data_IF_697181245617
#
_entry.id   IF_697181245617
#
_cell.length_a   1.000
_cell.length_b   1.000
_cell.length_c   1.000
_cell.angle_alpha   90.00
_cell.angle_beta   90.00
_cell.angle_gamma   90.00
#
_symmetry.space_group_name_H-M   'P 1'
#
loop_
_entity.id
_entity.type
_entity.pdbx_description
1 polymer ?
#
# COMPACT_ATOMS: atom_id res chain seq x y z
N UNK A 1 -26.10 8.37 8.07
CA UNK A 1 -25.91 7.14 6.81
C UNK A 1 -24.39 6.88 6.75
N UNK A 2 -24.04 5.55 6.70
CA UNK A 2 -22.81 5.39 7.78
C UNK A 2 -21.90 5.25 6.60
N UNK A 3 -20.88 6.18 6.56
CA UNK A 3 -19.84 6.91 5.84
C UNK A 3 -18.79 5.64 5.68
N UNK A 4 -18.57 4.64 6.08
CA UNK A 4 -17.87 3.26 6.03
C UNK A 4 -18.76 2.41 4.83
N UNK A 5 -19.78 2.60 4.90
CA UNK A 5 -20.85 1.26 4.03
C UNK A 5 -20.93 2.12 2.75
N UNK A 6 -20.93 3.42 2.63
CA UNK A 6 -20.70 4.21 1.24
C UNK A 6 -19.53 4.05 0.42
N UNK A 7 -18.56 4.02 1.02
CA UNK A 7 -16.92 4.06 0.86
C UNK A 7 -16.93 2.35 -0.12
N UNK A 8 -16.72 1.53 0.59
CA UNK A 8 -16.91 0.22 0.40
C UNK A 8 -17.68 -0.20 -1.11
N UNK A 9 -18.90 0.46 -1.12
CA UNK A 9 -20.02 0.47 -2.10
C UNK A 9 -19.37 1.02 -3.13
N UNK A 10 -18.43 2.27 -3.20
CA UNK A 10 -18.02 3.00 -4.13
C UNK A 10 -16.80 2.05 -5.10
N UNK A 11 -15.97 1.89 -3.83
CA UNK A 11 -14.71 0.77 -4.33
C UNK A 11 -15.51 -0.67 -5.20
N UNK A 12 -16.23 -1.42 -4.58
CA UNK A 12 -16.66 -2.11 -5.15
C UNK A 12 -17.51 -2.20 -6.64
N UNK A 13 -18.11 -1.13 -6.98
CA UNK A 13 -18.52 -0.37 -8.15
C UNK A 13 -17.88 -0.17 -9.09
N UNK A 14 -16.36 0.32 -8.82
CA UNK A 14 -15.69 0.64 -9.59
C UNK A 14 -14.33 -0.50 -9.80
N UNK A 15 -14.63 -1.50 -8.88
CA UNK A 15 -13.77 -2.89 -8.71
C UNK A 15 -14.15 -3.64 -10.34
N UNK A 16 -15.88 -3.35 -10.21
CA UNK A 16 -16.55 -4.08 -11.69
C UNK A 16 -16.27 -3.62 -12.80
N UNK A 17 -16.58 -5.03 -14.12
CA UNK A 17 -16.54 -4.66 -15.68
C UNK A 17 -17.04 -3.64 -15.52
N UNK A 18 -17.16 -2.51 -16.46
CA UNK A 18 -17.42 -1.24 -17.22
C UNK A 18 -19.34 -1.33 -17.62
N UNK A 19 -19.40 -2.84 -18.31
CA UNK A 19 -20.65 -3.40 -18.51
C UNK A 19 -21.59 -3.88 -17.32
N UNK A 20 -21.04 -3.61 -16.14
CA UNK A 20 -21.89 -3.82 -14.95
C UNK A 20 -21.95 -3.27 -13.95
N UNK A 21 -21.01 -1.58 -14.85
CA UNK A 21 -21.29 -0.79 -13.30
C UNK A 21 -22.63 0.29 -12.80
N UNK A 22 -23.68 -0.34 -14.35
CA UNK A 22 -25.07 0.05 -14.17
C UNK A 22 -25.92 -0.93 -13.51
N UNK A 23 -25.52 -2.08 -12.82
CA UNK A 23 -26.76 -3.16 -12.54
C UNK A 23 -25.95 -2.96 -11.04
N UNK A 24 -27.61 -2.37 -10.45
CA UNK A 24 -27.33 -2.98 -8.81
C UNK A 24 -27.28 -4.18 -8.07
N UNK A 25 -25.95 -4.65 -8.15
CA UNK A 25 -26.00 -6.02 -7.43
C UNK A 25 -25.78 -5.50 -5.92
N UNK A 26 -26.12 -6.63 -4.52
CA UNK A 26 -25.37 -6.32 -3.48
C UNK A 26 -24.45 -6.49 -3.37
N UNK A 27 -23.98 -5.52 -2.24
CA UNK A 27 -22.58 -5.40 -2.08
C UNK A 27 -22.05 -6.91 -1.72
N UNK A 28 -21.16 -7.94 -2.38
CA UNK A 28 -20.45 -8.96 -1.84
C UNK A 28 -19.42 -7.99 -1.28
N UNK A 29 -18.86 -8.59 0.23
CA UNK A 29 -18.14 -7.90 0.91
C UNK A 29 -16.48 -8.24 -0.07
N UNK A 30 -15.62 -7.12 -0.32
CA UNK A 30 -14.94 -6.83 -1.19
C UNK A 30 -13.68 -8.22 -0.48
N UNK A 31 -12.48 -8.46 -1.74
CA UNK A 31 -12.18 -9.37 -0.87
C UNK A 31 -11.43 -9.20 -0.06
N UNK A 32 -10.71 -9.52 1.01
CA UNK A 32 -10.33 -9.18 2.76
C UNK A 32 -9.27 -8.60 2.99
N UNK A 33 -8.19 -7.95 1.71
CA UNK A 33 -6.66 -8.13 2.01
C UNK A 33 -6.68 -6.39 1.72
N UNK A 34 -7.58 -5.39 2.26
CA UNK A 34 -7.00 -4.23 2.73
C UNK A 34 -6.78 -4.21 4.20
N UNK A 35 -5.91 -4.33 4.72
CA UNK A 35 -5.13 -4.16 5.54
C UNK A 35 -5.11 -2.85 6.10
N UNK A 36 -5.77 -2.34 6.56
CA UNK A 36 -6.01 -0.44 7.10
C UNK A 36 -5.45 -1.18 8.36
N UNK A 37 -4.43 -0.19 8.82
CA UNK A 37 -3.62 -0.03 9.83
C UNK A 37 -4.74 0.23 10.47
N UNK A 38 -5.20 0.04 11.85
CA UNK A 38 -5.94 0.02 13.02
C UNK A 38 -7.43 1.20 12.20
N UNK A 39 -8.12 1.00 10.57
CA UNK A 39 -8.71 1.49 10.49
C UNK A 39 -8.76 2.75 10.20
N UNK A 40 -7.39 3.79 10.80
CA UNK A 40 -7.35 5.30 10.75
C UNK A 40 -6.16 6.03 9.39
N UNK A 41 -5.80 4.85 8.47
CA UNK A 41 -5.34 5.26 7.65
C UNK A 41 -6.03 4.49 5.91
N UNK A 42 -5.98 5.33 5.27
CA UNK A 42 -6.33 5.22 3.69
C UNK A 42 -5.16 3.83 2.89
N UNK A 43 -3.97 4.05 3.08
CA UNK A 43 -3.17 3.83 2.37
C UNK A 43 -2.14 2.59 2.91
N UNK A 44 -2.35 2.91 4.61
CA UNK A 44 -1.00 2.46 5.57
C UNK A 44 -0.98 0.87 5.64
N UNK A 45 -0.66 0.08 4.94
CA UNK A 45 -1.19 -1.64 4.76
C UNK A 45 -1.30 -2.37 3.95
N UNK A 46 -0.79 -3.55 4.09
CA UNK A 46 -0.63 -4.33 3.11
C UNK A 46 -1.99 -4.87 2.41
N UNK A 47 -1.98 -4.96 1.14
CA UNK A 47 -2.81 -5.39 0.23
C UNK A 47 -3.89 -4.10 -0.59
N UNK A 48 -3.21 -2.79 -0.24
CA UNK A 48 -3.93 -1.56 -0.34
C UNK A 48 -4.37 -1.74 -1.80
N UNK A 49 -5.27 -1.23 -2.50
CA UNK A 49 -5.99 -1.15 -3.69
C UNK A 49 -5.46 0.33 -4.16
N UNK A 50 -4.28 0.62 -4.29
CA UNK A 50 -4.32 1.83 -4.95
C UNK A 50 -4.89 2.29 -6.20
N UNK A 51 -4.89 1.57 -6.94
CA UNK A 51 -5.42 1.97 -8.20
C UNK A 51 -6.94 2.54 -7.94
N UNK A 52 -7.84 1.34 -7.22
CA UNK A 52 -9.15 1.31 -6.99
C UNK A 52 -9.42 2.86 -6.13
N UNK A 53 -8.78 3.06 -5.08
CA UNK A 53 -8.85 4.35 -4.24
C UNK A 53 -8.64 5.40 -4.73
N UNK A 54 -7.35 5.64 -5.77
CA UNK A 54 -7.45 6.69 -6.41
C UNK A 54 -8.50 6.97 -7.59
N UNK A 55 -8.97 5.70 -8.09
CA UNK A 55 -9.78 6.12 -9.18
C UNK A 55 -11.72 6.67 -8.09
N UNK A 56 -11.30 6.10 -7.03
CA UNK A 56 -12.08 7.00 -6.30
C UNK A 56 -12.19 8.05 -5.53
N UNK A 57 -11.21 9.03 -5.58
CA UNK A 57 -10.51 9.94 -5.36
C UNK A 57 -10.60 10.21 -3.75
N UNK A 58 -9.51 8.68 -3.27
CA UNK A 58 -9.46 8.89 -1.89
C UNK A 58 -8.27 9.51 -1.82
N UNK A 59 -8.28 10.61 -0.83
CA UNK A 59 -6.90 10.99 -0.43
C UNK A 59 -6.44 10.34 0.80
N UNK A 60 -4.82 10.72 1.15
CA UNK A 60 -4.37 10.13 1.92
C UNK A 60 -4.35 11.09 3.31
N UNK A 61 -4.69 10.56 4.50
CA UNK A 61 -5.44 11.25 5.85
C UNK A 61 -4.14 12.21 6.17
N UNK A 62 -3.16 11.85 6.28
CA UNK A 62 -2.12 12.75 6.87
C UNK A 62 -0.51 12.36 6.26
N UNK A 63 0.40 12.89 6.31
CA UNK A 63 1.95 12.71 5.70
C UNK A 63 2.32 11.36 5.81
N UNK A 64 2.28 10.55 6.84
CA UNK A 64 2.91 8.94 7.20
C UNK A 64 1.78 8.42 5.76
N UNK A 65 0.80 8.36 6.20
CA UNK A 65 -0.47 8.04 4.93
C UNK A 65 -0.14 8.08 3.44
N UNK A 66 -0.01 9.72 3.50
CA UNK A 66 0.75 10.00 1.60
C UNK A 66 2.12 9.31 1.46
N UNK A 67 3.21 9.06 2.32
CA UNK A 67 4.39 8.25 2.02
C UNK A 67 3.60 6.98 1.41
N UNK A 68 2.85 6.09 2.01
CA UNK A 68 2.12 4.86 1.99
C UNK A 68 1.39 4.94 0.87
N UNK A 69 1.17 5.86 0.43
CA UNK A 69 -0.06 5.88 -1.19
C UNK A 69 1.51 6.06 -2.22
N UNK A 70 2.25 6.83 -1.77
CA UNK A 70 3.69 7.11 -3.30
C UNK A 70 4.20 5.89 -2.90
N UNK A 71 4.44 4.57 -1.89
CA UNK A 71 5.05 3.57 -1.85
C UNK A 71 4.13 2.45 -2.67
N UNK A 72 2.61 2.34 -2.68
CA UNK A 72 1.96 1.62 -2.89
C UNK A 72 1.56 1.89 -4.31
N UNK A 73 1.28 3.18 -5.12
CA UNK A 73 1.85 3.82 -6.38
C UNK A 73 3.01 2.96 -7.55
N UNK A 74 4.41 3.26 -6.43
CA UNK A 74 5.56 2.84 -7.39
C UNK A 74 5.13 1.22 -7.49
N UNK A 75 4.38 0.44 -6.55
CA UNK A 75 4.43 -1.15 -6.25
C UNK A 75 3.16 -1.38 -7.49
N UNK A 76 2.19 -0.43 -7.77
CA UNK A 76 0.96 -0.62 -9.06
C UNK A 76 1.51 -0.56 -10.28
N UNK A 77 2.55 0.66 -10.47
CA UNK A 77 3.18 0.86 -11.40
C UNK A 77 4.34 -0.44 -12.05
N UNK A 78 5.01 -1.04 -11.02
CA UNK A 78 5.97 -2.17 -11.31
C UNK A 78 4.82 -3.15 -11.83
N UNK A 79 3.88 -3.60 -11.17
CA UNK A 79 2.92 -4.42 -11.16
C UNK A 79 2.45 -4.16 -12.60
N UNK A 80 2.14 -3.31 -13.10
CA UNK A 80 1.58 -3.27 -14.86
C UNK A 80 2.63 -2.98 -15.70
N UNK A 81 3.74 -3.09 -15.06
CA UNK A 81 5.22 -2.96 -16.24
C UNK A 81 6.10 -4.15 -16.23
N UNK A 82 5.88 -5.36 -15.58
CA UNK A 82 6.59 -6.70 -15.67
C UNK A 82 6.59 -7.29 -16.35
N UNK A 83 7.65 -7.51 -17.27
CA UNK A 83 8.70 -7.94 -18.48
C UNK A 83 8.16 -9.28 -17.62
N UNK A 84 7.50 -10.25 -18.57
CA UNK A 84 7.90 -11.84 -18.00
C UNK A 84 9.22 -12.01 -18.21
N UNK A 85 9.60 -12.70 -17.27
CA UNK A 85 11.16 -13.20 -17.24
C UNK A 85 11.94 -12.11 -16.31
N UNK A 86 11.90 -11.17 -16.08
CA UNK A 86 12.50 -9.76 -15.50
C UNK A 86 12.12 -10.21 -13.89
N UNK A 87 11.68 -10.93 -13.26
CA UNK A 87 11.77 -10.84 -11.47
C UNK A 87 12.60 -10.57 -11.21
N UNK A 88 14.13 -10.53 -11.35
CA UNK A 88 14.99 -9.67 -10.55
C UNK A 88 14.74 -8.32 -10.91
N UNK A 89 14.23 -7.83 -11.39
CA UNK A 89 14.40 -6.29 -12.39
C UNK A 89 13.23 -5.70 -11.45
N UNK A 90 12.33 -6.65 -11.61
CA UNK A 90 10.86 -6.13 -10.42
C UNK A 90 11.28 -6.18 -9.03
N UNK A 91 11.81 -7.02 -8.64
CA UNK A 91 12.44 -6.97 -7.06
C UNK A 91 13.44 -6.00 -6.93
N UNK A 92 14.07 -6.08 -7.59
CA UNK A 92 15.00 -4.46 -7.37
C UNK A 92 14.09 -3.51 -7.34
N UNK A 93 13.35 -3.40 -7.91
CA UNK A 93 12.35 -1.64 -8.33
C UNK A 93 12.03 -1.64 -6.98
N UNK A 94 10.78 -3.12 -6.45
CA UNK A 94 10.05 -2.73 -5.37
C UNK A 94 10.98 -2.58 -3.77
N UNK A 95 12.30 -3.41 -4.11
CA UNK A 95 13.20 -3.22 -3.27
C UNK A 95 13.88 -1.49 -2.55
N UNK A 96 14.19 -0.90 -3.92
CA UNK A 96 14.49 0.95 -3.96
C UNK A 96 12.90 1.67 -3.46
N UNK A 97 11.87 1.05 -3.87
CA UNK A 97 10.69 1.65 -3.03
C UNK A 97 10.33 1.21 -1.95
N UNK A 98 10.61 0.11 -1.39
CA UNK A 98 10.78 -0.28 0.08
C UNK A 98 11.33 0.80 0.82
N UNK A 99 12.80 0.64 0.70
CA UNK A 99 13.58 1.55 1.30
C UNK A 99 13.57 2.93 0.82
N UNK A 100 12.65 3.30 -0.25
CA UNK A 100 12.80 4.95 -0.11
C UNK A 100 11.42 5.10 1.21
N UNK A 101 10.64 3.96 0.94
CA UNK A 101 9.39 4.74 1.71
C UNK A 101 9.45 4.38 3.01
N UNK A 102 10.61 3.62 3.62
CA UNK A 102 10.68 3.63 5.00
C UNK A 102 11.63 4.53 5.38
N UNK A 103 12.83 5.13 4.42
CA UNK A 103 13.53 6.11 4.93
C UNK A 103 12.41 7.44 5.06
N UNK A 104 11.79 7.40 4.02
CA UNK A 104 10.94 8.78 4.09
C UNK A 104 10.04 8.40 5.54
N UNK A 105 9.57 7.46 5.95
CA UNK A 105 8.71 7.22 7.45
C UNK A 105 9.67 7.48 8.57
N UNK A 106 10.57 6.60 8.79
CA UNK A 106 12.15 6.96 9.80
C UNK A 106 12.38 8.74 9.50
N UNK A 107 12.33 9.64 8.37
CA UNK A 107 12.79 10.95 8.52
C UNK A 107 11.46 11.99 8.74
N UNK A 108 9.95 11.48 8.55
CA UNK A 108 8.62 12.38 9.28
C UNK A 108 8.37 11.96 10.50
N UNK A 109 8.97 10.58 10.75
CA UNK A 109 9.16 10.40 12.64
C UNK A 109 10.28 11.31 13.46
N UNK A 110 11.01 11.61 13.01
CA UNK A 110 12.01 12.72 13.80
C UNK A 110 11.65 13.73 13.43
N UNK A 111 11.21 14.40 12.30
CA UNK A 111 11.18 15.51 11.95
C UNK A 111 9.80 16.30 12.73
N UNK A 112 9.91 17.34 13.72
CA UNK A 112 8.75 18.20 14.45
C UNK A 112 8.13 18.57 13.89
N UNK A 113 8.35 19.21 12.63
CA UNK A 113 7.44 19.56 11.72
C UNK A 113 6.75 18.68 10.97
N UNK A 114 6.67 17.60 10.72
CA UNK A 114 5.80 17.06 10.18
C UNK A 114 3.96 16.57 10.50
N UNK A 115 3.87 17.74 11.20
CA UNK A 115 2.25 17.27 11.56
C UNK A 115 1.84 15.72 12.14
N UNK A 116 2.83 15.00 12.24
CA UNK A 116 2.22 13.86 12.98
C UNK A 116 2.53 13.82 14.46
N UNK A 117 1.40 13.17 14.99
CA UNK A 117 1.47 13.37 16.65
C UNK A 117 2.29 11.99 16.99
N UNK A 118 2.48 11.84 18.44
CA UNK A 118 3.33 11.24 18.83
C UNK A 118 3.07 9.52 18.35
N UNK A 119 2.12 9.60 18.54
CA UNK A 119 1.33 7.63 17.93
C UNK A 119 1.85 7.68 16.26
N UNK A 120 1.53 8.55 15.90
CA UNK A 120 2.36 8.34 14.25
C UNK A 120 3.24 8.41 14.00
N UNK A 121 4.28 9.33 14.54
CA UNK A 121 5.79 8.85 14.81
C UNK A 121 6.39 7.54 15.10
N UNK A 122 5.59 7.55 15.98
CA UNK A 122 6.07 5.80 16.62
C UNK A 122 5.95 4.96 15.34
N UNK A 123 4.18 4.62 14.86
CA UNK A 123 3.63 4.59 13.83
C UNK A 123 4.71 4.58 12.44
N UNK A 124 5.19 5.85 12.28
CA UNK A 124 6.29 6.03 10.95
C UNK A 124 7.03 5.62 11.32
N UNK A 125 8.10 5.52 12.55
CA UNK A 125 9.12 4.60 12.43
C UNK A 125 9.38 3.03 12.73
N UNK A 126 7.89 2.45 12.84
CA UNK A 126 8.32 1.22 13.23
C UNK A 126 7.81 0.86 11.24
N UNK A 127 6.94 1.14 10.73
CA UNK A 127 6.22 1.00 9.67
C UNK A 127 7.61 1.27 8.50
N UNK A 128 8.81 2.62 8.76
CA UNK A 128 9.59 2.70 8.28
C UNK A 128 11.06 1.80 8.56
N UNK A 129 10.96 1.41 9.61
CA UNK A 129 12.11 -0.01 9.79
C UNK A 129 12.03 -0.93 8.98
N UNK A 130 10.45 -1.37 9.45
CA UNK A 130 10.33 -2.67 8.54
C UNK A 130 10.69 -2.43 7.03
N UNK A 131 9.99 -1.71 6.16
CA UNK A 131 9.89 -1.29 4.55
C UNK A 131 11.51 -1.28 4.72
N UNK A 132 12.26 -0.41 5.08
CA UNK A 132 13.62 -0.40 4.82
C UNK A 132 14.69 -1.73 5.24
N UNK A 133 13.98 -2.82 5.65
CA UNK A 133 14.79 -4.36 6.13
C UNK A 133 14.52 -4.96 4.70
N UNK A 134 12.80 -4.84 4.44
CA UNK A 134 12.21 -5.12 3.46
C UNK A 134 12.63 -4.87 1.99
N UNK A 135 12.96 -3.80 2.46
CA UNK A 135 13.85 -3.12 0.76
C UNK A 135 15.42 -4.19 0.61
N UNK A 136 16.12 -3.91 1.63
CA UNK A 136 17.47 -4.43 1.55
C UNK A 136 17.34 -5.93 1.23
N UNK A 137 16.46 -6.88 2.18
CA UNK A 137 16.13 -8.49 1.82
C UNK A 137 15.55 -8.42 -0.04
N UNK A 138 14.87 -7.32 -0.10
CA UNK A 138 14.59 -7.17 -1.62
C UNK A 138 15.62 -7.08 -2.65
N UNK A 139 16.70 -6.13 -2.17
CA UNK A 139 18.16 -6.03 -3.18
C UNK A 139 19.28 -6.71 -3.08
N UNK A 140 18.55 -7.86 -2.31
CA UNK A 140 19.96 -8.95 -1.74
C UNK A 140 19.82 -10.45 -2.34
N UNK A 141 20.25 -10.48 -3.84
CA UNK A 141 19.41 -12.38 -4.58
C UNK A 141 19.71 -13.25 -3.15
N UNK A 142 20.27 -13.61 -2.54
CA UNK A 142 20.17 -14.65 -1.56
C UNK A 142 18.67 -14.66 -0.23
N UNK A 143 18.28 -13.60 -0.32
CA UNK A 143 17.19 -13.17 0.33
C UNK A 143 16.17 -13.80 -0.25
N UNK A 144 15.69 -14.14 -1.52
CA UNK A 144 15.05 -14.18 -2.41
C UNK A 144 13.83 -14.91 -2.23
N UNK A 145 14.39 -16.42 -1.41
CA UNK A 145 13.76 -17.54 -1.50
C UNK A 145 12.77 -17.09 -0.22
N UNK A 146 13.26 -16.69 1.22
CA UNK A 146 12.76 -16.17 2.17
C UNK A 146 11.42 -14.70 2.00
N UNK A 147 11.48 -13.79 1.13
CA UNK A 147 11.10 -13.07 0.34
C UNK A 147 9.47 -13.61 -0.39
N UNK A 148 10.07 -14.65 -1.18
CA UNK A 148 8.75 -14.58 -2.37
C UNK A 148 7.70 -15.89 -0.90
N UNK A 149 8.30 -16.60 0.03
CA UNK A 149 7.16 -16.73 1.14
C UNK A 149 6.86 -15.53 1.73
N UNK A 150 7.18 -14.50 2.37
CA UNK A 150 6.78 -13.38 2.37
C UNK A 150 5.75 -13.01 1.57
N UNK A 151 5.83 -13.10 0.51
CA UNK A 151 5.18 -12.36 0.04
C UNK A 151 4.01 -13.41 -0.37
N UNK A 152 3.75 -14.60 -0.62
CA UNK A 152 3.11 -15.19 -0.44
C UNK A 152 1.57 -15.15 0.86
N UNK A 153 2.71 -14.79 1.92
CA UNK A 153 1.74 -14.77 3.01
C UNK A 153 0.73 -13.49 3.09
N UNK A 154 1.67 -12.29 2.74
CA UNK A 154 0.93 -11.07 2.67
C UNK A 154 0.42 -10.64 1.91
N UNK A 155 0.55 -10.86 0.58
CA UNK A 155 0.13 -10.19 -0.86
C UNK A 155 -0.55 -11.52 -1.51
#
# INVERSE_FOLDING_TARGET
MNSSLEYERRIYLLSQPTFLQGVATPPVSLPTHDWRFFGEYEYLGAGTPYALKRKAGIEPVNELDRIAMYHDSQYSWTAQHTIPGAGLITSGMRGIADYGAGAAMMTASFNPWSGLSMKERTLAFIAGDVLMIQGIMRLNPVTWGPMAFLNWLFY
#
